data_IF_291614273131
#
_entry.id   IF_291614273131
#
_cell.length_a   1.000
_cell.length_b   1.000
_cell.length_c   1.000
_cell.angle_alpha   90.00
_cell.angle_beta   90.00
_cell.angle_gamma   90.00
#
_symmetry.space_group_name_H-M   'P 1'
#
loop_
_entity.id
_entity.type
_entity.pdbx_description
1 polymer ?
#
# COMPACT_ATOMS: atom_id res chain seq x y z
N UNK A 1 -44.09 25.68 -6.13
CA UNK A 1 -43.81 24.74 -7.32
C UNK A 1 -42.82 24.92 -7.45
N UNK A 2 -41.98 25.40 -7.35
CA UNK A 2 -40.34 25.06 -8.07
C UNK A 2 -39.30 23.88 -7.75
N UNK A 3 -40.04 23.28 -6.70
CA UNK A 3 -39.06 22.04 -6.05
C UNK A 3 -39.91 20.64 -7.09
N UNK A 4 -41.07 20.61 -7.67
CA UNK A 4 -41.37 19.59 -8.34
C UNK A 4 -40.77 18.95 -10.12
N UNK A 5 -40.16 20.47 -10.39
CA UNK A 5 -39.61 20.61 -11.85
C UNK A 5 -38.01 20.12 -11.57
N UNK A 6 -37.32 20.23 -10.12
CA UNK A 6 -35.88 20.11 -10.07
C UNK A 6 -35.90 18.44 -9.84
N UNK A 7 -36.93 17.67 -9.14
CA UNK A 7 -37.23 16.26 -9.18
C UNK A 7 -37.36 15.54 -10.79
N UNK A 8 -38.13 16.28 -11.84
CA UNK A 8 -38.01 16.05 -13.05
C UNK A 8 -36.72 15.77 -13.74
N UNK A 9 -36.16 17.05 -13.59
CA UNK A 9 -34.77 16.94 -14.30
C UNK A 9 -33.58 15.84 -13.66
N UNK A 10 -33.66 15.48 -12.74
CA UNK A 10 -32.95 14.18 -11.90
C UNK A 10 -33.33 13.17 -12.18
N UNK A 11 -34.44 12.65 -12.52
CA UNK A 11 -35.25 11.64 -12.77
C UNK A 11 -34.75 11.34 -14.79
N UNK A 12 -34.68 12.16 -15.08
CA UNK A 12 -34.55 12.68 -16.95
C UNK A 12 -32.64 12.15 -16.84
N UNK A 13 -31.83 12.26 -16.12
CA UNK A 13 -30.94 11.82 -16.07
C UNK A 13 -30.26 10.07 -15.58
N UNK A 14 -30.78 9.46 -15.22
CA UNK A 14 -31.05 8.22 -15.19
C UNK A 14 -30.45 7.73 -16.22
N UNK A 15 -29.30 7.25 -16.61
CA UNK A 15 -29.17 6.12 -17.97
C UNK A 15 -29.76 4.94 -18.33
N UNK A 16 -30.05 4.50 -18.98
CA UNK A 16 -31.08 3.21 -18.97
C UNK A 16 -29.49 2.03 -18.34
N UNK A 17 -30.02 0.99 -18.04
CA UNK A 17 -29.25 -0.19 -17.67
C UNK A 17 -29.14 -1.12 -19.16
N UNK A 18 -27.72 -1.40 -19.28
CA UNK A 18 -27.30 -2.06 -20.83
C UNK A 18 -27.88 -3.15 -19.97
N UNK A 19 -28.47 -4.43 -21.04
CA UNK A 19 -28.67 -5.74 -20.51
C UNK A 19 -27.11 -6.52 -21.19
N UNK A 20 -26.94 -7.21 -20.58
CA UNK A 20 -26.03 -8.02 -20.38
C UNK A 20 -26.56 -9.00 -21.12
N UNK A 21 -25.69 -9.61 -22.05
CA UNK A 21 -25.88 -10.07 -23.01
C UNK A 21 -25.54 -11.96 -22.54
N UNK A 22 -25.90 -12.47 -22.61
CA UNK A 22 -26.16 -13.79 -22.43
C UNK A 22 -25.34 -15.17 -24.12
N UNK A 23 -23.92 -15.23 -23.78
CA UNK A 23 -23.81 -16.47 -24.98
C UNK A 23 -23.32 -17.57 -23.92
N UNK A 24 -24.28 -18.23 -24.43
CA UNK A 24 -24.38 -19.70 -24.24
C UNK A 24 -24.29 -20.23 -25.73
N UNK A 25 -22.72 -21.36 -25.61
CA UNK A 25 -22.76 -22.32 -26.30
C UNK A 25 -21.57 -22.73 -26.79
N UNK A 26 -20.88 -23.76 -26.36
CA UNK A 26 -20.77 -25.23 -26.62
C UNK A 26 -19.77 -25.92 -25.77
N UNK A 27 -20.64 -26.93 -25.12
CA UNK A 27 -19.76 -27.94 -24.79
C UNK A 27 -18.70 -28.47 -25.95
N UNK A 28 -17.52 -28.25 -26.02
CA UNK A 28 -15.91 -29.67 -26.40
C UNK A 28 -15.35 -30.22 -24.87
N UNK A 29 -15.10 -31.54 -25.27
CA UNK A 29 -13.95 -32.04 -24.40
C UNK A 29 -12.93 -32.00 -24.09
N UNK A 30 -12.46 -31.47 -22.71
CA UNK A 30 -10.78 -31.51 -23.01
C UNK A 30 -9.63 -32.55 -23.66
N UNK A 31 -8.88 -31.26 -24.06
CA UNK A 31 -7.39 -31.71 -24.44
C UNK A 31 -6.85 -32.18 -23.14
N UNK A 32 -5.76 -33.05 -23.49
CA UNK A 32 -5.13 -33.57 -22.79
C UNK A 32 -3.81 -32.77 -21.95
N UNK A 33 -3.46 -33.60 -21.06
CA UNK A 33 -2.49 -32.22 -19.99
C UNK A 33 -1.12 -32.70 -21.14
N UNK A 34 0.09 -31.24 -20.91
CA UNK A 34 1.10 -32.33 -20.84
C UNK A 34 2.00 -32.18 -20.01
N UNK A 35 2.67 -33.35 -19.45
CA UNK A 35 3.49 -33.78 -18.37
C UNK A 35 4.96 -33.28 -19.07
N UNK A 36 5.44 -32.36 -18.72
CA UNK A 36 6.85 -32.08 -19.08
C UNK A 36 7.48 -31.53 -17.28
N UNK A 37 7.91 -32.33 -16.74
CA UNK A 37 9.11 -32.06 -15.58
C UNK A 37 9.85 -31.00 -15.07
N UNK A 38 10.57 -31.62 -13.94
CA UNK A 38 10.65 -30.29 -12.70
C UNK A 38 12.13 -29.29 -13.06
N UNK A 39 12.09 -28.74 -12.29
CA UNK A 39 13.34 -28.05 -11.64
C UNK A 39 14.09 -26.64 -12.57
N UNK A 40 13.22 -25.61 -12.38
CA UNK A 40 14.47 -24.42 -12.78
C UNK A 40 13.99 -23.23 -11.64
N UNK A 41 15.37 -23.43 -10.81
CA UNK A 41 15.60 -22.24 -9.68
C UNK A 41 14.85 -20.59 -10.46
N UNK A 42 13.82 -20.66 -9.89
CA UNK A 42 13.06 -18.72 -9.81
C UNK A 42 14.17 -18.23 -8.76
N UNK A 43 15.27 -17.81 -9.49
CA UNK A 43 15.55 -16.79 -8.85
C UNK A 43 15.11 -15.53 -8.29
N UNK A 44 14.31 -14.83 -7.20
CA UNK A 44 13.17 -13.87 -6.88
C UNK A 44 14.25 -12.86 -7.85
N UNK A 45 13.34 -12.88 -8.84
CA UNK A 45 13.74 -11.35 -9.85
C UNK A 45 13.27 -9.98 -8.97
N UNK A 46 14.10 -9.59 -7.65
CA UNK A 46 13.82 -8.90 -7.25
C UNK A 46 13.27 -7.28 -7.98
N UNK A 47 12.22 -6.91 -8.17
CA UNK A 47 11.76 -5.94 -8.96
C UNK A 47 12.53 -4.53 -8.64
N UNK A 48 13.38 -4.62 -8.87
CA UNK A 48 14.25 -3.40 -8.60
C UNK A 48 14.15 -2.58 -9.77
N UNK A 49 13.61 -1.29 -9.79
CA UNK A 49 13.51 -0.65 -10.99
C UNK A 49 15.33 0.02 -11.09
N UNK A 50 15.56 0.08 -12.61
CA UNK A 50 16.64 0.43 -13.16
C UNK A 50 17.40 1.60 -12.53
N UNK A 51 17.19 2.26 -12.09
CA UNK A 51 17.25 3.81 -11.18
C UNK A 51 17.63 2.69 -9.61
N UNK A 52 17.43 1.29 -9.46
CA UNK A 52 17.89 1.31 -8.06
C UNK A 52 17.11 1.12 -7.02
N UNK A 53 15.84 2.27 -7.40
CA UNK A 53 14.86 1.39 -6.46
C UNK A 53 13.88 0.61 -6.25
N UNK A 54 13.46 0.39 -5.39
CA UNK A 54 12.14 -0.85 -5.28
C UNK A 54 10.85 -0.07 -4.40
N UNK A 55 9.76 -1.24 -4.43
CA UNK A 55 8.39 -1.43 -3.75
C UNK A 55 9.07 -1.86 -2.27
N UNK A 56 8.62 -1.23 -1.27
CA UNK A 56 8.71 -1.38 -0.25
C UNK A 56 7.46 -2.10 0.68
N UNK A 57 7.47 -2.68 1.54
CA UNK A 57 6.26 -1.99 2.91
C UNK A 57 6.43 -1.29 3.41
N UNK A 58 4.87 -0.72 3.86
CA UNK A 58 5.69 0.91 4.41
C UNK A 58 5.89 0.44 6.16
N UNK A 59 6.66 1.49 6.15
CA UNK A 59 7.53 1.33 7.57
C UNK A 59 6.45 2.23 8.46
N UNK A 60 5.60 3.32 7.97
CA UNK A 60 4.72 4.39 8.36
C UNK A 60 3.34 3.83 7.93
N UNK A 61 2.18 4.16 9.16
CA UNK A 61 0.59 4.17 8.53
C UNK A 61 0.21 5.20 9.34
N UNK A 62 -0.41 6.42 8.48
CA UNK A 62 -1.35 7.06 8.83
C UNK A 62 -2.88 6.27 8.90
N UNK A 63 -3.34 5.62 10.30
CA UNK A 63 -3.99 5.30 10.56
C UNK A 63 -5.63 6.09 10.41
N UNK A 64 -5.48 7.29 10.82
CA UNK A 64 -6.76 8.33 11.12
C UNK A 64 -6.48 9.56 11.97
N UNK A 65 -7.47 10.21 11.79
CA UNK A 65 -8.99 10.49 11.36
C UNK A 65 -9.42 11.27 10.55
N UNK A 66 -10.68 10.83 9.93
CA UNK A 66 -11.13 10.89 8.95
C UNK A 66 -11.54 12.66 9.12
N UNK A 67 -11.27 13.63 8.66
CA UNK A 67 -11.06 14.56 8.65
C UNK A 67 -10.54 15.65 9.91
N UNK A 68 -8.86 14.73 9.94
CA UNK A 68 -8.32 14.99 11.15
C UNK A 68 -7.28 15.76 10.26
N UNK A 69 -7.07 16.74 9.18
CA UNK A 69 -5.72 16.40 8.49
C UNK A 69 -4.99 15.51 7.86
N UNK A 70 -5.26 13.92 7.97
CA UNK A 70 -4.58 13.29 7.38
C UNK A 70 -3.67 13.38 5.77
N UNK A 71 -4.47 14.31 5.45
CA UNK A 71 -4.35 14.61 3.76
C UNK A 71 -2.95 15.23 3.78
N UNK A 72 -2.89 16.60 4.41
CA UNK A 72 -2.27 17.41 4.62
C UNK A 72 -1.21 16.28 5.79
N UNK A 73 -0.93 16.19 6.26
CA UNK A 73 0.02 15.51 7.14
C UNK A 73 0.92 14.52 5.95
N UNK A 74 0.05 13.63 4.79
CA UNK A 74 1.11 13.01 4.07
C UNK A 74 1.82 14.22 2.98
N UNK A 75 1.06 14.48 2.73
CA UNK A 75 1.87 15.90 2.00
C UNK A 75 3.04 16.54 1.86
N UNK A 76 2.88 17.15 3.41
CA UNK A 76 3.87 17.43 4.24
C UNK A 76 4.98 16.88 4.59
N UNK A 77 4.83 15.62 5.06
CA UNK A 77 5.92 14.24 4.86
C UNK A 77 6.50 14.25 3.68
N UNK A 78 5.85 14.06 2.38
CA UNK A 78 6.00 13.93 1.43
C UNK A 78 7.07 14.91 0.17
N UNK A 79 7.29 16.24 1.05
CA UNK A 79 8.47 17.04 0.55
C UNK A 79 9.81 16.56 1.27
N UNK A 80 9.37 15.94 1.93
CA UNK A 80 10.90 15.46 2.83
C UNK A 80 11.43 14.21 1.62
N UNK A 81 12.92 14.48 1.20
CA UNK A 81 13.69 13.32 0.76
C UNK A 81 13.43 12.21 0.83
N UNK A 82 13.76 11.94 2.26
CA UNK A 82 13.70 10.58 2.95
C UNK A 82 12.16 9.74 3.07
N UNK A 83 11.43 10.50 2.17
CA UNK A 83 10.00 9.75 2.48
C UNK A 83 9.96 9.68 0.88
N UNK A 84 9.10 8.49 1.00
CA UNK A 84 8.29 7.97 -0.46
C UNK A 84 6.83 7.58 0.34
N UNK A 85 5.92 8.65 -0.25
CA UNK A 85 4.35 7.99 -0.04
C UNK A 85 3.43 7.98 -0.96
N UNK A 86 2.42 6.48 -0.75
CA UNK A 86 1.79 6.34 -1.47
C UNK A 86 0.51 7.38 -1.55
N UNK A 87 0.02 7.04 -3.09
CA UNK A 87 -0.79 8.85 -3.45
C UNK A 87 -1.88 8.42 -2.72
N UNK A 88 -2.70 7.56 -2.65
CA UNK A 88 -4.18 6.77 -2.78
C UNK A 88 -4.27 6.13 -1.32
N UNK A 89 -5.75 6.49 -1.04
CA UNK A 89 -6.19 5.10 0.18
C UNK A 89 -5.83 3.89 -0.17
N UNK A 90 -4.92 2.81 0.52
CA UNK A 90 -5.13 1.53 -0.06
C UNK A 90 -6.15 0.46 -0.01
N UNK A 91 -6.58 1.15 1.49
CA UNK A 91 -8.07 0.07 1.98
C UNK A 91 -7.16 -1.33 1.80
N UNK A 92 -6.10 -1.73 2.56
CA UNK A 92 -5.91 -3.13 2.64
C UNK A 92 -6.41 -3.96 3.63
N UNK A 93 -6.06 -3.17 4.93
CA UNK A 93 -6.83 -3.92 6.43
C UNK A 93 -8.20 -3.42 6.49
N UNK A 94 -8.96 -2.49 5.84
CA UNK A 94 -10.36 -2.54 6.64
C UNK A 94 -11.23 -3.23 5.34
N UNK A 95 -10.86 -3.54 4.03
CA UNK A 95 -11.52 -3.82 2.90
C UNK A 95 -11.47 -5.58 2.97
N UNK A 96 -12.38 -6.24 2.87
CA UNK A 96 -12.02 -7.36 2.75
C UNK A 96 -11.13 -8.02 1.42
N UNK A 97 -12.30 -7.68 0.27
CA UNK A 97 -11.50 -8.11 -0.93
C UNK A 97 -10.13 -7.56 -1.40
N UNK A 98 -9.64 -6.85 -0.27
CA UNK A 98 -7.99 -6.77 -0.58
C UNK A 98 -7.50 -7.11 0.30
N UNK A 99 -7.74 -7.48 1.76
CA UNK A 99 -6.90 -8.33 2.55
C UNK A 99 -6.93 -9.85 1.89
N UNK A 100 -8.05 -10.23 1.56
CA UNK A 100 -7.23 -11.59 0.44
C UNK A 100 -6.20 -11.66 -0.50
N UNK A 101 -6.15 -10.30 -1.30
CA UNK A 101 -5.23 -10.43 -2.42
C UNK A 101 -3.71 -10.82 -1.91
N UNK A 102 -3.62 -10.45 -0.28
CA UNK A 102 -2.45 -10.72 0.60
C UNK A 102 -0.71 -10.02 0.36
N UNK A 103 -0.21 -10.01 0.69
CA UNK A 103 0.78 -9.04 0.62
C UNK A 103 1.50 -8.81 -0.58
N UNK A 104 1.35 -9.27 -1.54
CA UNK A 104 2.56 -8.90 -2.98
C UNK A 104 1.28 -8.39 -3.25
N UNK A 105 -0.06 -8.32 -3.22
CA UNK A 105 -0.71 -7.16 -3.66
C UNK A 105 -0.46 -5.95 -2.87
N UNK A 106 -0.60 -5.88 -1.38
CA UNK A 106 -0.38 -4.49 -0.71
C UNK A 106 1.22 -4.15 -1.24
N UNK A 107 2.36 -4.73 -1.37
CA UNK A 107 3.40 -4.12 -1.80
C UNK A 107 3.05 -3.30 -3.20
N UNK A 108 2.42 -4.24 -4.26
CA UNK A 108 2.35 -3.64 -5.51
C UNK A 108 1.81 -2.42 -5.59
N UNK A 109 1.28 -1.87 -4.41
CA UNK A 109 0.14 -0.53 -4.38
C UNK A 109 0.89 0.74 -3.41
N UNK A 110 2.27 0.03 -3.11
CA UNK A 110 3.74 0.86 -2.53
C UNK A 110 4.41 1.88 -4.05
N UNK A 111 4.69 2.87 -3.98
CA UNK A 111 5.66 3.60 -4.12
C UNK A 111 7.13 3.22 -4.65
N UNK A 112 7.63 3.28 -5.39
CA UNK A 112 9.29 2.76 -5.43
C UNK A 112 9.86 4.22 -4.82
N UNK A 113 10.85 2.97 -3.65
CA UNK A 113 11.16 3.82 -2.81
C UNK A 113 12.98 3.71 -2.78
N UNK A 114 13.91 4.39 -2.35
CA UNK A 114 15.44 4.08 -2.47
C UNK A 114 15.47 3.39 -1.02
N UNK A 115 16.55 2.85 -0.54
CA UNK A 115 16.75 2.52 0.43
C UNK A 115 16.94 3.22 1.62
N UNK A 116 17.52 4.64 1.83
CA UNK A 116 17.62 5.40 2.95
C UNK A 116 16.05 5.60 3.12
N UNK A 117 14.90 5.55 2.20
CA UNK A 117 13.83 6.25 1.93
C UNK A 117 12.75 5.10 3.11
N UNK A 118 11.77 6.10 3.68
CA UNK A 118 10.89 5.49 4.21
C UNK A 118 9.83 5.68 3.67
N UNK A 119 8.91 4.37 3.59
CA UNK A 119 7.71 3.76 2.67
C UNK A 119 6.15 4.61 3.84
N UNK A 120 5.15 5.50 3.26
CA UNK A 120 4.53 5.92 4.00
C UNK A 120 2.92 5.59 3.88
N UNK A 121 1.98 4.74 4.56
CA UNK A 121 0.67 4.75 3.82
C UNK A 121 -0.39 5.09 4.40
N UNK A 122 -1.19 6.40 3.87
CA UNK A 122 -2.49 6.65 4.48
C UNK A 122 -3.93 5.90 4.42
N UNK A 123 -4.66 5.39 5.32
CA UNK A 123 -6.40 5.43 5.08
C UNK A 123 -6.73 5.41 6.18
N UNK A 124 -7.73 6.74 6.43
CA UNK A 124 -8.36 7.58 7.59
C UNK A 124 -9.57 6.78 7.99
N UNK A 125 -10.07 5.61 7.43
CA UNK A 125 -10.33 4.21 7.73
C UNK A 125 -10.15 3.44 8.66
N UNK A 126 -8.67 2.97 8.63
CA UNK A 126 -8.59 2.22 9.94
C UNK A 126 -8.71 2.27 11.14
N UNK A 127 -8.72 3.69 11.92
CA UNK A 127 -8.99 4.01 13.02
C UNK A 127 -9.99 3.43 13.05
N UNK A 128 -11.50 3.18 12.63
CA UNK A 128 -12.38 3.06 13.17
C UNK A 128 -13.18 1.57 12.55
N UNK A 129 -11.97 0.88 12.22
CA UNK A 129 -12.39 -0.36 12.19
C UNK A 129 -11.59 -1.22 12.72
N UNK A 130 -12.58 -1.93 13.67
CA UNK A 130 -12.08 -3.30 14.32
C UNK A 130 -11.31 -4.37 14.27
N UNK A 131 -11.03 -4.51 12.96
CA UNK A 131 -9.97 -5.98 12.75
C UNK A 131 -8.92 -5.05 12.30
N UNK A 132 -8.38 -4.07 11.73
CA UNK A 132 -7.27 -3.68 11.78
C UNK A 132 -6.13 -3.91 12.15
N UNK A 133 -6.41 -3.36 13.52
CA UNK A 133 -5.01 -3.34 14.83
C UNK A 133 -4.27 -5.20 14.61
N UNK A 134 -5.50 -5.87 14.89
CA UNK A 134 -4.90 -7.46 14.51
C UNK A 134 -3.65 -7.66 13.81
N UNK A 135 -4.76 -7.22 12.09
CA UNK A 135 -4.10 -7.45 10.88
C UNK A 135 -2.71 -6.86 11.04
N UNK A 136 -2.59 -5.39 10.86
CA UNK A 136 -1.93 -4.72 11.01
C UNK A 136 -0.33 -5.61 11.98
N UNK A 137 -0.68 -5.51 13.39
CA UNK A 137 -0.05 -6.64 14.22
C UNK A 137 0.71 -8.03 13.54
N UNK A 138 -0.03 -8.82 13.01
CA UNK A 138 0.25 -9.80 12.19
C UNK A 138 1.35 -9.39 10.79
N UNK A 139 0.73 -8.53 10.20
CA UNK A 139 1.96 -8.10 9.23
C UNK A 139 3.00 -7.81 9.84
N UNK A 140 3.36 -7.07 11.13
CA UNK A 140 4.56 -6.35 11.45
C UNK A 140 4.32 -5.65 12.72
N UNK A 141 4.89 -7.03 13.76
CA UNK A 141 4.25 -6.70 15.26
C UNK A 141 5.16 -5.25 15.93
N UNK A 142 6.30 -4.87 15.26
CA UNK A 142 6.93 -3.84 15.63
C UNK A 142 6.34 -2.29 14.97
N UNK A 143 5.51 -2.56 14.08
CA UNK A 143 4.88 -1.48 13.54
C UNK A 143 3.57 -0.33 14.31
N UNK A 144 3.12 -1.05 15.51
CA UNK A 144 2.29 -1.22 16.06
C UNK A 144 3.14 -0.07 17.33
N UNK A 145 4.40 -0.62 17.77
CA UNK A 145 5.24 -0.01 18.81
C UNK A 145 6.12 1.70 17.81
N UNK A 146 5.00 2.41 17.47
CA UNK A 146 5.75 3.47 16.52
C UNK A 146 7.06 3.76 16.31
N UNK A 147 7.50 3.01 15.33
CA UNK A 147 9.30 2.51 15.38
C UNK A 147 10.20 3.31 15.67
N UNK A 148 10.42 3.49 16.69
CA UNK A 148 11.17 4.66 17.40
C UNK A 148 12.96 4.76 16.61
N UNK A 149 12.70 5.43 15.49
CA UNK A 149 13.48 5.97 15.13
C UNK A 149 14.64 4.87 15.00
N UNK A 150 15.52 4.41 14.90
CA UNK A 150 16.91 3.63 14.82
C UNK A 150 18.10 4.66 14.42
N UNK A 151 18.32 5.13 14.82
CA UNK A 151 19.60 6.13 13.61
C UNK A 151 20.85 5.77 13.75
N UNK A 152 20.78 3.99 13.97
CA UNK A 152 21.66 2.85 13.48
C UNK A 152 21.65 2.54 12.22
N UNK A 153 20.58 2.97 11.57
CA UNK A 153 20.01 2.18 9.97
C UNK A 153 20.51 2.84 8.90
N UNK A 154 20.99 4.08 9.31
CA UNK A 154 21.56 5.38 7.99
C UNK A 154 22.80 4.79 7.57
N UNK A 155 22.32 4.37 6.33
CA UNK A 155 24.24 4.37 5.70
C UNK A 155 24.74 5.29 6.03
N UNK A 156 25.37 5.68 6.33
CA UNK A 156 26.71 6.93 6.37
C UNK A 156 26.81 7.95 7.69
N UNK A 157 26.76 7.50 8.48
CA UNK A 157 27.48 7.78 9.78
C UNK A 157 28.55 7.95 9.65
N UNK A 158 29.51 8.45 9.72
CA UNK A 158 31.06 8.58 9.44
C UNK A 158 31.16 8.56 11.40
N UNK A 159 32.18 7.57 11.59
CA UNK A 159 32.68 7.26 12.96
C UNK A 159 33.13 8.02 13.28
N UNK A 160 32.72 8.80 14.32
CA UNK A 160 33.33 10.34 15.10
C UNK A 160 34.73 9.29 15.62
N UNK A 161 36.05 9.70 15.42
CA UNK A 161 37.20 8.81 16.31
C UNK A 161 36.93 9.35 17.69
N UNK A 162 37.04 8.34 18.50
CA UNK A 162 36.88 7.95 19.84
C UNK A 162 38.35 8.83 20.33
N UNK A 163 37.50 10.01 21.03
CA UNK A 163 38.85 10.80 21.60
C UNK A 163 39.69 10.12 22.90
N UNK A 164 40.68 10.00 23.45
CA UNK A 164 41.22 8.95 23.78
C UNK A 164 41.73 10.16 25.37
N UNK A 165 41.70 9.85 26.03
CA UNK A 165 42.13 10.26 27.69
C UNK A 165 43.30 11.74 26.93
N UNK A 166 42.71 13.27 27.39
CA UNK A 166 43.86 14.22 27.18
C UNK A 166 44.57 13.86 29.15
N UNK A 167 45.76 13.43 29.35
CA UNK A 167 46.75 13.59 30.34
C UNK A 167 47.50 14.71 30.33
N UNK A 168 47.52 15.68 31.37
CA UNK A 168 48.37 16.73 31.75
C UNK A 168 48.80 16.94 32.72
#
# INVERSE_FOLDING_TARGET
MAAVLLGLLLFAMQSPPLPSRPAAADEGPPPPSPTLSPAENASSSSSSHPNGSRRRLPQILIIGVRKGGTRALIEMLSLHGAVAAAQNEVHFFDWESHFQKGLSWYLSQMPYAFPDQLTVEKTPAYFTSSKVPKRVHEMNPDMNRGSAYNPSRLPGGRQRPSGGPITR
#
